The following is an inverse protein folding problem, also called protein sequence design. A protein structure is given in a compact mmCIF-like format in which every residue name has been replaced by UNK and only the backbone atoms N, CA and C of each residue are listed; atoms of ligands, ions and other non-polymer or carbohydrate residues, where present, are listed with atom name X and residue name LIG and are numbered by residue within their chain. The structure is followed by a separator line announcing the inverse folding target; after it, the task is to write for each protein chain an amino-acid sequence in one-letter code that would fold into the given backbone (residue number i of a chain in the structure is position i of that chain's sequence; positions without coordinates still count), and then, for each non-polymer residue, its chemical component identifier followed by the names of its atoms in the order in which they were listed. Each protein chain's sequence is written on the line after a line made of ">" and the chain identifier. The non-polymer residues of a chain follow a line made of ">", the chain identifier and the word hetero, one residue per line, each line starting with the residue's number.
data_IF_033862450626
#
_entry.id   IF_033862450626
#
_cell.length_a   1.000
_cell.length_b   1.000
_cell.length_c   1.000
_cell.angle_alpha   90.00
_cell.angle_beta   90.00
_cell.angle_gamma   90.00
#
_symmetry.space_group_name_H-M   'P 1'
#
loop_
_entity.id
_entity.type
_entity.pdbx_description
1 polymer ?
#
# COMPACT_ATOMS: atom_id res chain seq x y z
N UNK A 1 -44.70 3.88 -19.12
CA UNK A 1 -43.96 3.22 -17.91
C UNK A 1 -42.84 4.26 -17.63
N UNK A 2 -42.98 4.25 -16.38
CA UNK A 2 -42.14 5.38 -15.39
C UNK A 2 -40.29 4.81 -15.69
N UNK A 3 -39.75 6.54 -16.37
CA UNK A 3 -38.51 6.49 -16.57
C UNK A 3 -37.85 6.01 -15.22
N UNK A 4 -37.13 5.06 -14.94
CA UNK A 4 -36.79 3.83 -14.08
C UNK A 4 -35.02 4.50 -14.19
N UNK A 5 -34.76 5.59 -13.69
CA UNK A 5 -32.92 6.03 -13.60
C UNK A 5 -32.23 5.08 -12.58
N UNK A 6 -32.24 3.87 -13.04
CA UNK A 6 -31.06 3.02 -12.49
C UNK A 6 -30.48 4.35 -12.24
N UNK A 7 -30.19 4.36 -10.94
CA UNK A 7 -29.19 5.38 -10.03
C UNK A 7 -28.27 4.07 -9.04
N UNK A 8 -27.03 3.47 -10.01
CA UNK A 8 -26.38 2.23 -9.06
C UNK A 8 -25.57 2.57 -7.16
N UNK A 9 -25.87 4.03 -7.44
CA UNK A 9 -25.42 4.45 -5.53
C UNK A 9 -26.68 4.72 -5.06
N UNK A 10 -27.84 4.69 -5.79
CA UNK A 10 -28.81 4.69 -4.14
C UNK A 10 -29.97 3.30 -4.45
N UNK A 11 -29.88 2.13 -5.42
CA UNK A 11 -30.02 1.20 -5.72
C UNK A 11 -29.57 -0.06 -4.95
N UNK A 12 -28.09 0.13 -4.24
CA UNK A 12 -27.33 -0.70 -3.38
C UNK A 12 -28.24 -1.54 -2.33
N UNK A 13 -28.12 -2.00 -1.56
CA UNK A 13 -28.52 -2.56 -0.13
C UNK A 13 -27.79 -1.58 1.11
N UNK A 14 -28.64 -1.43 1.78
CA UNK A 14 -28.38 -0.77 3.63
C UNK A 14 -27.37 -1.45 3.71
N UNK A 15 -25.99 -0.80 3.68
CA UNK A 15 -24.71 -0.86 4.09
C UNK A 15 -24.57 -1.89 5.52
N UNK A 16 -24.51 -3.28 5.84
CA UNK A 16 -24.49 -4.05 6.77
C UNK A 16 -23.17 -3.59 7.40
N UNK A 17 -23.02 -3.24 8.91
CA UNK A 17 -21.44 -3.76 9.00
C UNK A 17 -20.60 -2.19 8.60
N UNK A 18 -20.94 -1.41 8.50
CA UNK A 18 -20.25 0.10 8.89
C UNK A 18 -19.71 0.53 9.63
N UNK A 19 -20.25 -0.14 10.78
CA UNK A 19 -19.86 0.46 12.14
C UNK A 19 -18.98 -1.03 12.68
N UNK A 20 -19.00 -1.63 12.53
CA UNK A 20 -17.95 -2.59 12.96
C UNK A 20 -16.31 -2.20 12.75
N UNK A 21 -15.82 -1.85 14.12
CA UNK A 21 -14.40 -1.70 14.36
C UNK A 21 -13.70 -2.79 14.82
N UNK A 22 -13.70 -3.80 13.58
CA UNK A 22 -13.44 -5.33 13.95
C UNK A 22 -11.38 -5.20 13.32
N UNK A 23 -10.90 -3.95 13.05
CA UNK A 23 -9.44 -3.51 13.28
C UNK A 23 -8.82 -4.06 14.24
N UNK A 24 -8.18 -5.30 14.71
CA UNK A 24 -7.80 -5.69 15.78
C UNK A 24 -6.09 -5.34 15.54
N UNK A 25 -5.75 -5.28 14.35
CA UNK A 25 -4.41 -5.97 13.58
C UNK A 25 -4.11 -3.95 12.92
N UNK A 26 -2.97 -4.25 12.29
CA UNK A 26 -2.86 -2.94 11.13
C UNK A 26 -3.37 -2.65 9.92
N UNK A 27 -3.69 -1.39 9.74
CA UNK A 27 -4.04 -1.33 8.24
C UNK A 27 -3.15 -1.29 7.35
N UNK A 28 -2.86 -1.84 6.61
CA UNK A 28 -1.95 -2.05 5.23
C UNK A 28 -1.93 -0.17 4.19
N UNK A 29 -0.73 0.20 4.17
CA UNK A 29 -0.47 1.55 3.73
C UNK A 29 -0.82 2.45 4.70
N UNK A 30 -1.06 2.61 5.81
CA UNK A 30 -1.49 3.49 6.87
C UNK A 30 -0.05 4.04 7.11
N UNK A 31 -0.20 5.59 7.02
CA UNK A 31 1.03 6.46 7.33
C UNK A 31 0.87 6.48 9.29
N UNK A 32 1.79 5.65 10.13
CA UNK A 32 2.18 5.64 11.37
C UNK A 32 2.65 7.09 11.83
N UNK A 33 2.18 7.86 12.64
CA UNK A 33 2.58 9.53 13.09
C UNK A 33 3.89 9.15 13.60
N UNK A 34 4.77 9.59 13.27
CA UNK A 34 6.07 9.89 13.92
C UNK A 34 6.71 11.52 13.80
N UNK A 35 6.77 12.21 15.11
CA UNK A 35 7.73 13.38 15.36
C UNK A 35 8.93 13.52 13.98
N UNK A 36 9.36 12.59 14.06
CA UNK A 36 10.73 12.69 13.38
C UNK A 36 10.62 12.80 11.80
N UNK A 37 9.62 12.26 10.76
CA UNK A 37 9.34 12.01 10.03
C UNK A 37 8.02 12.74 9.14
N UNK A 38 7.78 14.22 10.14
CA UNK A 38 6.72 15.13 9.82
C UNK A 38 6.59 15.19 8.50
N UNK A 39 7.59 16.04 8.36
CA UNK A 39 8.33 16.61 6.63
C UNK A 39 8.39 15.65 5.62
N UNK A 40 8.32 14.71 6.02
CA UNK A 40 8.94 13.42 4.67
C UNK A 40 7.59 13.11 4.00
N UNK A 41 6.78 13.36 4.13
CA UNK A 41 5.53 12.85 3.65
C UNK A 41 5.54 13.81 2.11
N UNK A 42 5.54 12.67 1.02
CA UNK A 42 5.12 13.79 -0.26
C UNK A 42 4.12 13.32 -0.67
N UNK A 43 3.57 14.01 -1.89
CA UNK A 43 2.99 14.11 -2.82
C UNK A 43 3.20 13.96 -4.22
N UNK A 44 2.59 13.24 -5.53
CA UNK A 44 2.60 13.45 -6.48
C UNK A 44 1.53 12.83 -7.60
N UNK A 45 1.99 12.46 -8.87
CA UNK A 45 0.20 12.00 -9.20
C UNK A 45 0.87 10.93 -9.78
N UNK A 46 -0.01 9.86 -9.86
CA UNK A 46 0.37 8.62 -10.83
C UNK A 46 -0.27 8.83 -12.13
N UNK A 47 0.84 8.05 -12.60
CA UNK A 47 0.73 7.70 -14.37
C UNK A 47 0.47 6.07 -14.37
N UNK A 48 0.25 5.34 -13.44
CA UNK A 48 0.04 3.60 -14.05
C UNK A 48 -1.59 3.89 -14.65
N UNK A 49 -1.80 2.44 -15.52
CA UNK A 49 -2.74 2.54 -16.13
C UNK A 49 -4.63 1.88 -15.18
N UNK A 50 -3.97 0.83 -14.39
CA UNK A 50 -4.35 0.72 -13.28
C UNK A 50 -4.63 1.36 -11.92
N UNK A 51 -5.76 1.46 -11.53
CA UNK A 51 -5.76 1.97 -9.95
C UNK A 51 -5.01 1.43 -8.81
N UNK A 52 -4.80 1.95 -8.24
CA UNK A 52 -3.62 1.64 -6.85
C UNK A 52 -3.97 2.04 -5.50
N UNK A 53 -3.66 1.24 -4.80
CA UNK A 53 -4.15 1.17 -3.12
C UNK A 53 -2.52 1.88 -2.20
N UNK A 54 -3.19 2.37 -1.29
CA UNK A 54 -1.87 2.47 -0.27
C UNK A 54 -1.34 0.85 0.25
N UNK A 55 -0.24 1.20 0.53
CA UNK A 55 0.93 0.00 0.75
C UNK A 55 1.64 -0.70 0.09
N UNK A 56 1.42 -0.11 -1.45
CA UNK A 56 1.45 -0.40 -2.49
C UNK A 56 3.11 0.04 -3.14
N UNK A 57 3.97 -0.87 -3.45
CA UNK A 57 5.02 -0.20 -3.76
C UNK A 57 5.52 0.48 -5.05
N UNK A 58 6.45 1.80 -5.55
CA UNK A 58 6.03 2.24 -6.68
C UNK A 58 7.57 3.26 -6.60
N UNK A 59 7.58 3.64 -8.09
CA UNK A 59 8.79 4.63 -8.45
C UNK A 59 8.06 5.63 -8.44
N UNK A 60 9.24 6.84 -7.77
CA UNK A 60 9.28 8.12 -7.93
C UNK A 60 10.05 8.60 -8.74
N UNK A 61 9.70 9.44 -10.43
CA UNK A 61 10.62 9.18 -11.23
C UNK A 61 10.43 11.26 -11.08
N UNK A 62 11.89 11.17 -11.47
CA UNK A 62 12.43 12.76 -11.47
C UNK A 62 11.72 13.11 -12.28
N UNK A 63 10.86 14.16 -12.16
CA UNK A 63 9.99 15.53 -13.41
C UNK A 63 10.92 15.51 -14.04
N UNK A 64 10.24 16.31 -15.67
CA UNK A 64 11.65 16.94 -16.50
C UNK A 64 10.81 18.56 -16.08
N UNK A 65 11.87 19.11 -16.72
CA UNK A 65 12.12 20.80 -16.43
C UNK A 65 10.63 21.35 -16.22
N UNK A 66 10.01 20.88 -17.57
CA UNK A 66 8.91 21.59 -18.01
C UNK A 66 7.73 21.31 -17.07
N UNK A 67 8.04 19.73 -16.06
CA UNK A 67 6.77 19.25 -15.26
C UNK A 67 7.23 19.19 -14.11
N UNK A 68 8.16 19.94 -13.60
CA UNK A 68 8.44 20.31 -12.03
C UNK A 68 7.41 20.74 -11.20
N UNK A 69 7.02 21.83 -11.39
CA UNK A 69 6.28 22.17 -10.70
C UNK A 69 4.74 21.63 -9.92
N UNK A 70 4.30 20.52 -10.65
CA UNK A 70 2.93 20.14 -10.15
C UNK A 70 3.29 18.62 -9.32
N UNK A 71 4.59 18.39 -9.12
CA UNK A 71 5.29 16.85 -8.15
C UNK A 71 5.86 16.38 -8.96
N UNK A 72 6.20 14.95 -8.54
CA UNK A 72 6.85 14.02 -8.91
C UNK A 72 5.74 12.72 -9.69
N UNK A 73 6.44 12.60 -10.91
CA UNK A 73 5.10 11.21 -11.29
C UNK A 73 6.18 10.06 -10.74
N UNK A 74 4.79 9.41 -10.13
CA UNK A 74 4.62 7.72 -9.83
C UNK A 74 4.56 6.67 -10.50
N UNK A 75 5.32 5.98 -11.06
CA UNK A 75 4.78 4.55 -11.77
C UNK A 75 4.91 3.49 -10.78
N UNK A 76 4.14 2.68 -11.17
CA UNK A 76 4.35 1.17 -10.83
C UNK A 76 5.69 0.73 -10.50
N UNK A 77 6.24 -0.12 -9.83
CA UNK A 77 7.08 -0.38 -8.96
C UNK A 77 7.84 -1.49 -10.51
N UNK A 78 9.06 -1.74 -11.10
CA UNK A 78 9.59 -2.98 -11.86
C UNK A 78 10.86 -3.43 -11.52
N UNK A 79 10.99 -4.56 -12.10
CA UNK A 79 11.92 -5.50 -11.76
C UNK A 79 13.27 -4.93 -10.73
N UNK A 80 13.72 -3.90 -10.84
CA UNK A 80 14.72 -3.27 -10.69
C UNK A 80 14.69 -1.86 -9.87
N UNK A 81 14.02 -1.37 -9.93
CA UNK A 81 13.12 -0.30 -8.93
C UNK A 81 12.38 -0.11 -8.31
N UNK A 82 12.05 -0.22 -6.77
CA UNK A 82 10.90 0.21 -5.97
C UNK A 82 11.67 1.52 -5.15
N UNK A 83 11.30 2.39 -5.56
CA UNK A 83 12.33 3.71 -4.48
C UNK A 83 11.11 4.24 -3.36
N UNK A 84 9.79 3.95 -3.21
CA UNK A 84 8.81 4.59 -2.86
C UNK A 84 7.60 3.54 -2.51
N UNK A 85 6.85 3.87 -1.55
CA UNK A 85 5.23 3.28 -1.06
C UNK A 85 4.59 4.12 -0.91
N UNK A 86 3.32 4.13 -1.51
CA UNK A 86 2.15 4.88 -1.31
C UNK A 86 0.96 4.94 0.12
N UNK A 87 1.25 5.58 0.32
CA UNK A 87 0.36 6.11 1.83
C UNK A 87 -0.99 6.34 1.62
N UNK A 88 -2.09 5.92 2.69
CA UNK A 88 -2.91 6.85 3.48
C UNK A 88 -2.40 7.17 4.51
N UNK A 89 -3.35 8.63 4.73
CA UNK A 89 -2.88 9.38 6.21
C UNK A 89 -4.57 10.43 5.73
N UNK A 90 -4.71 10.77 7.19
CA UNK A 90 -6.18 11.35 7.27
C UNK A 90 -6.13 12.65 6.29
N UNK A 91 -5.30 12.78 5.88
CA UNK A 91 -5.82 13.48 4.42
C UNK A 91 -6.30 12.44 3.06
N UNK A 92 -7.51 12.37 3.26
CA UNK A 92 -8.33 10.83 2.56
C UNK A 92 -7.85 11.78 0.92
N UNK A 93 -7.49 11.16 0.16
CA UNK A 93 -7.81 11.45 -1.07
C UNK A 93 -8.41 10.00 -2.41
N UNK A 94 -8.31 8.89 -1.41
CA UNK A 94 -8.58 7.73 -1.81
C UNK A 94 -10.26 8.10 -2.47
N UNK A 95 -10.73 7.10 -3.28
CA UNK A 95 -11.76 7.42 -4.01
C UNK A 95 -12.64 5.64 -3.44
N UNK A 96 -13.33 5.93 -2.36
CA UNK A 96 -14.09 5.11 -2.09
C UNK A 96 -15.42 4.80 -3.05
N UNK A 97 -16.07 3.70 -3.39
CA UNK A 97 -16.77 3.17 -4.17
C UNK A 97 -17.89 2.32 -3.36
N UNK A 98 -19.06 2.67 -3.70
CA UNK A 98 -20.30 1.94 -2.94
C UNK A 98 -20.09 0.75 -3.36
N UNK A 99 -19.69 -0.62 -2.77
CA UNK A 99 -19.60 -1.73 -3.02
C UNK A 99 -17.87 -2.35 -2.66
N UNK A 100 -16.59 -1.07 -2.96
CA UNK A 100 -15.42 -1.39 -2.74
C UNK A 100 -14.98 -0.69 -1.55
N UNK A 101 -14.33 -1.18 -0.57
CA UNK A 101 -14.18 -0.13 1.07
C UNK A 101 -12.99 0.50 0.85
N UNK A 102 -12.26 -0.32 -0.27
CA UNK A 102 -10.26 -0.03 -0.05
C UNK A 102 -10.26 1.47 -0.94
N UNK A 103 -9.50 2.30 -0.23
CA UNK A 103 -9.51 3.62 -0.95
C UNK A 103 -8.44 3.19 -2.38
N UNK A 104 -8.91 3.60 -3.33
CA UNK A 104 -8.20 3.91 -4.76
C UNK A 104 -7.96 4.76 -5.31
N UNK A 105 -6.86 4.75 -5.99
CA UNK A 105 -5.78 5.95 -6.39
C UNK A 105 -6.48 5.84 -7.81
N UNK A 106 -6.88 6.66 -8.95
CA UNK A 106 -7.20 6.50 -10.22
C UNK A 106 -5.69 7.05 -11.15
N UNK A 107 -5.20 6.78 -12.50
CA UNK A 107 -4.30 7.40 -13.65
C UNK A 107 -4.66 8.49 -13.30
N UNK A 108 -3.87 9.69 -13.32
CA UNK A 108 -3.83 11.10 -12.94
C UNK A 108 -3.94 11.62 -11.74
N UNK A 109 -4.59 10.71 -10.86
CA UNK A 109 -5.02 11.03 -9.61
C UNK A 109 -3.45 11.53 -8.91
N UNK A 110 -3.84 12.13 -7.82
CA UNK A 110 -3.13 12.98 -6.67
C UNK A 110 -2.77 11.13 -5.43
N UNK A 111 -1.32 11.18 -5.30
CA UNK A 111 -1.25 10.33 -4.47
C UNK A 111 0.00 10.31 -3.06
N UNK A 112 -0.32 10.12 -2.40
CA UNK A 112 0.65 10.37 -1.31
C UNK A 112 1.74 9.23 -1.11
N UNK A 113 3.43 9.35 -0.80
CA UNK A 113 4.42 8.41 -0.56
C UNK A 113 4.90 8.89 0.10
N UNK A 114 6.23 7.82 0.83
CA UNK A 114 7.14 8.06 1.44
C UNK A 114 8.44 7.12 0.75
N UNK A 115 9.22 7.84 0.75
CA UNK A 115 10.69 7.32 -0.18
C UNK A 115 11.52 6.24 1.02
N UNK A 116 12.12 5.24 0.16
CA UNK A 116 12.50 4.09 0.90
C UNK A 116 14.16 4.99 1.62
N UNK A 117 14.62 5.17 2.66
CA UNK A 117 15.47 5.79 3.18
C UNK A 117 15.10 7.19 4.21
N UNK A 118 13.11 7.22 4.38
CA UNK A 118 12.47 8.24 5.30
C UNK A 118 12.60 8.03 6.26
N UNK A 119 12.46 6.97 7.18
CA UNK A 119 12.28 6.58 8.37
C UNK A 119 11.03 6.68 8.59
N UNK A 120 10.24 6.54 7.63
CA UNK A 120 8.71 6.13 7.77
C UNK A 120 8.25 4.82 8.68
N UNK A 121 7.22 5.14 8.91
CA UNK A 121 6.78 3.80 9.75
C UNK A 121 5.41 3.09 8.84
N UNK A 122 5.41 2.30 8.45
CA UNK A 122 4.20 1.71 7.39
C UNK A 122 3.90 0.25 7.82
N UNK A 123 2.86 0.19 7.77
CA UNK A 123 2.39 -1.23 7.79
C UNK A 123 2.11 -1.95 6.04
N UNK A 124 3.21 -3.05 5.65
CA UNK A 124 2.72 -3.52 4.65
C UNK A 124 2.52 -5.06 4.38
N UNK A 125 1.55 -5.80 3.57
CA UNK A 125 1.35 -6.90 3.69
C UNK A 125 2.62 -7.26 3.40
N UNK A 126 2.66 -8.76 4.12
CA UNK A 126 4.19 -9.86 4.09
C UNK A 126 3.85 -10.95 3.26
N UNK A 127 4.80 -12.00 3.24
CA UNK A 127 4.66 -13.09 3.03
C UNK A 127 5.08 -14.27 3.91
N UNK A 128 4.29 -15.34 4.20
CA UNK A 128 4.33 -16.10 5.31
C UNK A 128 6.27 -16.72 5.63
N UNK A 129 7.04 -16.51 4.85
CA UNK A 129 8.42 -15.68 5.06
C UNK A 129 8.72 -15.46 5.92
N UNK A 130 8.42 -13.87 5.35
CA UNK A 130 8.77 -12.94 6.20
C UNK A 130 7.64 -13.09 7.94
N UNK A 131 6.55 -13.16 7.53
CA UNK A 131 5.74 -13.65 8.83
C UNK A 131 6.89 -14.21 10.30
N UNK A 132 7.34 -15.44 9.72
CA UNK A 132 7.85 -16.72 10.56
C UNK A 132 9.77 -15.57 10.89
N UNK A 133 9.92 -14.64 10.73
CA UNK A 133 11.03 -13.99 11.06
C UNK A 133 10.65 -13.12 12.52
N UNK A 134 9.55 -13.45 12.57
CA UNK A 134 9.20 -12.85 13.96
C UNK A 134 9.59 -13.96 15.17
N UNK A 135 10.21 -14.15 15.55
CA UNK A 135 10.68 -15.34 16.63
C UNK A 135 10.74 -14.51 17.66
N UNK A 136 11.48 -13.39 17.73
CA UNK A 136 11.50 -12.36 18.93
C UNK A 136 13.35 -12.80 19.35
N UNK A 137 13.62 -13.23 18.50
CA UNK A 137 15.39 -13.55 18.92
C UNK A 137 16.06 -12.79 17.75
N UNK A 138 15.38 -12.65 16.30
CA UNK A 138 16.41 -11.85 15.52
C UNK A 138 16.96 -10.55 15.62
N UNK A 139 17.73 -9.77 14.98
CA UNK A 139 18.15 -8.20 15.17
C UNK A 139 16.94 -7.78 13.75
N UNK A 140 16.84 -6.63 13.97
CA UNK A 140 16.00 -5.62 13.35
C UNK A 140 17.17 -5.29 12.22
N UNK A 141 16.52 -5.83 10.99
CA UNK A 141 17.75 -5.77 9.76
C UNK A 141 18.58 -6.27 9.38
N UNK A 142 18.35 -8.21 10.44
CA UNK A 142 18.55 -9.16 9.97
C UNK A 142 19.32 -9.64 8.57
N UNK A 143 18.07 -9.11 7.89
CA UNK A 143 17.45 -9.72 6.55
C UNK A 143 17.34 -8.83 5.47
N UNK A 144 17.58 -9.23 3.72
CA UNK A 144 17.31 -8.14 3.49
C UNK A 144 15.95 -8.78 2.39
N UNK A 145 14.82 -7.36 1.83
CA UNK A 145 13.71 -7.87 1.80
C UNK A 145 13.79 -7.34 -0.10
N UNK A 146 12.79 -8.00 -0.18
CA UNK A 146 11.72 -7.74 -1.85
C UNK A 146 10.62 -7.05 -1.85
N UNK A 147 10.15 -6.58 -2.90
CA UNK A 147 8.56 -6.17 -3.13
C UNK A 147 8.37 -7.41 -4.40
N UNK A 148 7.38 -8.18 -4.01
CA UNK A 148 6.63 -9.02 -5.17
C UNK A 148 6.12 -8.20 -5.65
N UNK A 149 6.42 -7.83 -6.61
CA UNK A 149 5.52 -7.51 -7.79
C UNK A 149 3.92 -7.95 -8.18
N UNK A 150 4.20 -9.60 -8.30
CA UNK A 150 3.05 -10.12 -8.51
C UNK A 150 1.81 -10.81 -7.61
N UNK A 151 2.50 -10.66 -5.95
CA UNK A 151 1.27 -10.85 -5.03
C UNK A 151 1.26 -9.55 -4.17
N UNK A 152 2.46 -8.42 -4.49
CA UNK A 152 2.13 -7.17 -4.51
C UNK A 152 2.23 -7.46 -2.36
N UNK A 153 2.96 -8.27 -2.08
CA UNK A 153 3.91 -8.12 -0.29
C UNK A 153 5.01 -8.04 -0.58
N UNK A 154 5.47 -8.43 0.55
CA UNK A 154 7.38 -8.30 0.96
C UNK A 154 7.55 -9.25 1.15
N UNK A 155 8.61 -9.59 0.53
CA UNK A 155 8.92 -11.37 0.87
C UNK A 155 10.31 -11.16 0.82
N UNK A 156 10.89 -12.02 1.61
CA UNK A 156 12.88 -12.62 1.79
C UNK A 156 13.37 -12.03 0.38
N UNK A 157 14.47 -11.50 0.24
CA UNK A 157 15.54 -11.47 -0.49
C UNK A 157 16.17 -13.16 -0.61
N UNK A 158 15.60 -13.94 -1.38
CA UNK A 158 16.18 -15.25 -1.88
C UNK A 158 16.90 -14.89 -2.90
N UNK A 159 18.68 -15.59 -2.51
CA UNK A 159 19.51 -14.59 -2.83
C UNK A 159 19.83 -15.46 -4.25
N UNK A 160 19.84 -14.41 -5.58
CA UNK A 160 20.06 -14.70 -6.99
C UNK A 160 18.97 -14.95 -8.06
N UNK A 161 17.55 -14.96 -7.78
CA UNK A 161 16.79 -15.25 -9.13
C UNK A 161 15.50 -14.49 -8.98
N UNK A 162 15.09 -13.52 -7.99
CA UNK A 162 13.97 -13.23 -8.10
C UNK A 162 13.73 -11.88 -8.55
N UNK A 163 13.23 -11.89 -9.67
CA UNK A 163 12.79 -10.58 -10.76
C UNK A 163 11.96 -9.16 -10.50
N UNK A 164 12.55 -9.49 -9.05
CA UNK A 164 11.77 -8.13 -7.67
C UNK A 164 12.91 -7.46 -7.41
N UNK A 165 12.10 -5.97 -7.01
CA UNK A 165 13.33 -4.91 -6.67
C UNK A 165 13.70 -5.22 -5.72
N UNK A 166 15.33 -5.27 -5.06
CA UNK A 166 15.96 -5.23 -3.50
C UNK A 166 15.17 -4.12 -2.80
N UNK A 167 14.88 -4.42 -1.16
CA UNK A 167 14.26 -3.22 -0.86
C UNK A 167 15.32 -2.95 0.34
N UNK A 168 15.74 -2.10 0.91
CA UNK A 168 16.57 -1.37 1.97
C UNK A 168 15.87 -0.58 3.15
N UNK A 169 14.83 -2.03 3.55
CA UNK A 169 14.03 -1.60 4.60
C UNK A 169 13.97 -2.37 6.10
N UNK A 170 13.26 -2.12 6.91
CA UNK A 170 13.35 -2.95 8.67
C UNK A 170 12.51 -3.32 9.17
N UNK A 171 12.14 -5.05 9.39
CA UNK A 171 11.13 -5.23 10.04
C UNK A 171 11.03 -4.53 11.62
N UNK A 172 10.24 -4.17 11.86
CA UNK A 172 9.74 -3.76 13.49
C UNK A 172 8.74 -4.71 13.98
N UNK A 173 7.58 -5.30 13.46
CA UNK A 173 6.87 -6.18 14.10
C UNK A 173 6.00 -6.69 12.93
N UNK A 174 5.44 -8.16 13.54
CA UNK A 174 4.12 -8.99 12.28
C UNK A 174 2.98 -9.05 13.07
N UNK A 175 1.91 -8.72 12.45
CA UNK A 175 0.93 -9.07 13.19
C UNK A 175 0.14 -10.45 11.98
N UNK A 176 -0.13 -11.38 12.11
CA UNK A 176 -0.89 -12.37 12.16
C UNK A 176 -1.80 -12.69 11.59
N UNK A 177 -3.12 -11.74 12.12
CA UNK A 177 -4.20 -12.12 12.31
C UNK A 177 -4.97 -10.29 12.59
N UNK A 178 -5.88 -9.98 11.77
CA UNK A 178 -6.99 -9.14 12.46
C UNK A 178 -6.57 -8.11 11.53
N UNK A 179 -5.66 -8.20 10.68
CA UNK A 179 -4.94 -6.62 9.55
C UNK A 179 -6.27 -6.27 8.79
N UNK A 180 -6.18 -5.36 8.46
CA UNK A 180 -6.49 -4.71 7.40
C UNK A 180 -5.81 -5.10 5.69
N UNK A 181 -5.53 -6.42 4.83
CA UNK A 181 -5.05 -6.15 3.93
C UNK A 181 -5.51 -5.92 2.51
N UNK A 182 -4.89 -5.34 1.68
CA UNK A 182 -5.65 -5.45 0.63
C UNK A 182 -5.24 -6.84 -0.17
N UNK A 183 -6.81 -7.58 -0.97
CA UNK A 183 -6.53 -8.37 -1.85
C UNK A 183 -7.14 -7.68 -2.85
N UNK A 184 -6.67 -8.05 -4.29
CA UNK A 184 -6.75 -7.95 -6.41
C UNK A 184 -7.53 -9.49 -6.53
N UNK A 185 -8.57 -9.54 -6.46
CA UNK A 185 -9.20 -10.54 -7.15
C UNK A 185 -8.96 -11.02 -8.58
N UNK A 186 -9.22 -12.09 -9.12
CA UNK A 186 -9.01 -12.30 -10.59
C UNK A 186 -10.13 -11.28 -11.31
N UNK A 187 -11.08 -10.69 -10.90
CA UNK A 187 -12.47 -9.88 -11.23
C UNK A 187 -11.72 -8.77 -11.50
N UNK A 188 -10.73 -8.19 -11.04
CA UNK A 188 -10.58 -6.92 -10.80
C UNK A 188 -10.34 -5.97 -9.83
N UNK A 189 -11.66 -6.68 -9.00
CA UNK A 189 -12.36 -5.88 -7.43
C UNK A 189 -10.86 -5.84 -6.38
N UNK A 190 -10.92 -4.77 -5.60
CA UNK A 190 -9.93 -4.99 -4.48
C UNK A 190 -11.01 -4.74 -3.39
N UNK A 191 -10.69 -5.70 -2.36
CA UNK A 191 -11.38 -5.97 -1.32
C UNK A 191 -10.30 -6.25 0.01
N UNK A 192 -10.73 -5.47 1.52
CA UNK A 192 -10.30 -5.87 2.32
C UNK A 192 -10.00 -7.24 2.72
N UNK A 193 -8.86 -7.66 3.27
CA UNK A 193 -8.78 -9.80 3.60
C UNK A 193 -8.04 -9.50 5.01
N UNK A 194 -8.65 -9.99 6.29
CA UNK A 194 -8.63 -10.28 7.58
C UNK A 194 -7.43 -10.96 7.52
N UNK A 195 -7.06 -11.85 7.13
CA UNK A 195 -6.46 -13.48 7.32
C UNK A 195 -5.11 -13.15 6.79
N UNK A 196 -4.52 -12.51 6.07
CA UNK A 196 -3.32 -11.76 5.68
C UNK A 196 -2.22 -11.29 6.69
N UNK A 197 -0.95 -11.72 7.23
CA UNK A 197 -0.29 -10.83 7.62
C UNK A 197 0.49 -9.86 7.07
N UNK A 198 0.63 -9.02 8.36
CA UNK A 198 0.97 -7.59 8.04
C UNK A 198 2.39 -7.03 8.99
N UNK A 199 3.39 -6.65 8.26
CA UNK A 199 4.82 -6.81 8.57
C UNK A 199 4.07 -4.42 8.42
N UNK A 200 5.05 -4.40 10.30
CA UNK A 200 5.42 -3.18 10.24
C UNK A 200 6.80 -2.59 9.91
N UNK A 201 6.70 -1.36 9.13
CA UNK A 201 8.62 -1.50 8.52
C UNK A 201 8.85 -0.40 8.44
N UNK A 202 9.98 -0.01 8.63
CA UNK A 202 10.79 1.22 8.61
C UNK A 202 11.16 1.43 7.56
N UNK A 203 11.02 2.47 6.73
CA UNK A 203 10.92 2.51 5.73
C UNK A 203 12.03 3.81 4.87
#
# INVERSE_FOLDING_TARGET
>A
MSDITFNPFKTQGSPTGMFNVESRGLVQGDAQDDPAIRLQLSSGTWSGADAVWAGVGAMECIATDAANIAGSNMKPATASVCNAFIVSNQAYHGIITAGNNVPLYVGNGSVHYFRVGSGARIPLPVSATVAALATGNDAVGADGFVWDLTNNVIDVYASATSGNPKLDIKLLMVSQQGNLTVKKNTDGTVVWENDKPCGLFLI
#
